data_IF_239057997216
#
_entry.id   IF_239057997216
#
_cell.length_a   1.000
_cell.length_b   1.000
_cell.length_c   1.000
_cell.angle_alpha   90.00
_cell.angle_beta   90.00
_cell.angle_gamma   90.00
#
_symmetry.space_group_name_H-M   'P 1'
#
loop_
_entity.id
_entity.type
_entity.pdbx_description
1 polymer ?
#
# COMPACT_ATOMS: atom_id res chain seq x y z
N UNK A 1 11.57 -55.69 14.69
CA UNK A 1 12.29 -54.23 15.83
C UNK A 1 12.36 -53.05 14.33
N UNK A 2 13.57 -53.38 13.74
CA UNK A 2 13.47 -52.76 12.70
C UNK A 2 12.29 -51.79 11.80
N UNK A 3 11.42 -52.86 11.59
CA UNK A 3 10.05 -52.04 10.90
C UNK A 3 9.24 -51.55 11.51
N UNK A 4 9.62 -51.06 13.24
CA UNK A 4 9.00 -50.25 14.52
C UNK A 4 9.38 -48.56 13.57
N UNK A 5 10.55 -48.72 13.58
CA UNK A 5 11.87 -47.60 13.31
C UNK A 5 11.71 -47.42 11.91
N UNK A 6 11.69 -47.88 11.14
CA UNK A 6 11.07 -47.64 9.56
C UNK A 6 9.87 -46.79 10.07
N UNK A 7 8.89 -47.24 10.28
CA UNK A 7 7.58 -46.87 10.56
C UNK A 7 7.42 -45.34 11.41
N UNK A 8 8.40 -45.18 12.44
CA UNK A 8 8.08 -43.98 13.09
C UNK A 8 9.07 -43.14 12.06
N UNK A 9 9.81 -43.11 11.61
CA UNK A 9 10.61 -42.42 10.27
C UNK A 9 9.85 -41.85 9.28
N UNK A 10 8.33 -42.61 9.01
CA UNK A 10 8.15 -42.22 7.72
C UNK A 10 6.71 -41.47 8.32
N UNK A 11 6.32 -41.67 9.97
CA UNK A 11 5.51 -41.02 10.29
C UNK A 11 6.58 -39.44 10.47
N UNK A 12 7.29 -39.44 10.96
CA UNK A 12 8.09 -38.08 11.08
C UNK A 12 7.99 -37.13 9.42
N UNK A 13 8.63 -38.34 8.67
CA UNK A 13 8.71 -37.62 7.48
C UNK A 13 7.40 -36.75 6.58
N UNK A 14 6.43 -37.41 7.18
CA UNK A 14 4.91 -36.96 6.56
C UNK A 14 4.78 -35.77 7.48
N UNK A 15 5.06 -35.71 8.70
CA UNK A 15 4.74 -34.49 9.33
C UNK A 15 5.97 -33.37 8.91
N UNK A 16 7.21 -33.67 8.77
CA UNK A 16 7.84 -32.41 8.23
C UNK A 16 7.57 -32.07 6.88
N UNK A 17 6.76 -32.95 6.06
CA UNK A 17 6.65 -32.68 4.73
C UNK A 17 5.17 -31.60 4.95
N UNK A 18 4.02 -32.09 5.91
CA UNK A 18 3.03 -31.81 6.57
C UNK A 18 3.23 -30.26 6.55
N UNK A 19 4.19 -29.70 7.59
CA UNK A 19 4.58 -28.39 8.17
C UNK A 19 5.36 -27.57 7.31
N UNK A 20 6.16 -28.48 6.42
CA UNK A 20 6.71 -27.52 5.49
C UNK A 20 5.84 -26.89 4.19
N UNK A 21 4.89 -27.67 4.14
CA UNK A 21 3.89 -27.25 3.29
C UNK A 21 3.03 -26.38 3.39
N UNK A 22 2.29 -26.41 5.42
CA UNK A 22 1.17 -25.08 5.96
C UNK A 22 2.89 -23.85 5.78
N UNK A 23 3.95 -24.04 6.59
CA UNK A 23 4.82 -23.13 6.54
C UNK A 23 4.63 -22.33 5.01
N UNK A 24 4.75 -23.08 4.24
CA UNK A 24 4.98 -22.20 3.03
C UNK A 24 3.77 -21.22 2.59
N UNK A 25 2.45 -21.85 2.86
CA UNK A 25 1.00 -20.77 2.48
C UNK A 25 0.94 -19.56 3.18
N UNK A 26 1.81 -19.74 4.44
CA UNK A 26 2.19 -18.13 5.24
C UNK A 26 2.60 -17.60 4.32
N UNK A 27 3.73 -17.73 3.84
CA UNK A 27 4.48 -16.83 2.88
C UNK A 27 3.51 -15.81 1.64
N UNK A 28 2.61 -16.99 1.19
CA UNK A 28 1.90 -15.71 0.01
C UNK A 28 0.58 -14.82 0.67
N UNK A 29 0.33 -14.84 1.97
CA UNK A 29 0.19 -13.93 2.63
C UNK A 29 0.24 -12.57 2.60
N UNK A 30 1.73 -12.33 2.89
CA UNK A 30 2.25 -11.74 2.29
C UNK A 30 2.53 -10.44 1.71
N UNK A 31 1.97 -10.74 0.95
CA UNK A 31 2.07 -9.99 -0.34
C UNK A 31 1.03 -9.30 -1.05
N UNK A 32 -0.16 -9.46 -0.47
CA UNK A 32 -1.03 -8.57 -0.60
C UNK A 32 -1.25 -6.80 -0.52
N UNK A 33 0.24 -6.62 0.07
CA UNK A 33 -0.09 -5.05 0.24
C UNK A 33 1.20 -4.38 -0.55
N UNK A 34 1.91 -4.50 -1.40
CA UNK A 34 2.50 -4.56 -2.61
C UNK A 34 1.95 -4.17 -3.49
N UNK A 35 1.25 -3.73 -3.64
CA UNK A 35 0.44 -3.92 -5.35
C UNK A 35 1.48 -2.74 -6.36
N UNK A 36 1.85 -3.08 -7.82
CA UNK A 36 2.47 -2.61 -8.19
C UNK A 36 1.77 -1.67 -9.29
N UNK A 37 2.40 -0.59 -9.75
CA UNK A 37 1.30 -0.28 -10.96
C UNK A 37 2.63 0.47 -11.93
N UNK A 38 1.58 0.36 -13.21
CA UNK A 38 3.24 1.24 -14.51
C UNK A 38 1.93 2.43 -15.34
N UNK A 39 2.31 3.69 -14.78
CA UNK A 39 1.51 4.70 -15.51
C UNK A 39 2.22 5.74 -15.72
N UNK A 40 2.01 6.64 -16.85
CA UNK A 40 2.75 7.70 -17.19
C UNK A 40 1.88 8.92 -17.68
N UNK A 41 1.60 9.91 -17.18
CA UNK A 41 1.12 10.72 -17.61
C UNK A 41 1.96 12.36 -17.14
N UNK A 42 1.29 13.50 -17.99
CA UNK A 42 2.02 14.65 -17.70
C UNK A 42 0.97 15.46 -17.73
N UNK A 43 1.47 16.68 -16.70
CA UNK A 43 0.33 17.82 -16.45
C UNK A 43 -0.81 17.77 -17.16
N UNK A 44 -0.87 16.70 -16.19
CA UNK A 44 -2.70 16.31 -15.77
C UNK A 44 -3.42 17.11 -14.92
N UNK A 45 -5.06 17.04 -14.54
CA UNK A 45 -5.66 18.02 -13.37
C UNK A 45 -5.55 16.65 -12.72
N UNK A 46 -5.39 16.89 -11.26
CA UNK A 46 -5.26 15.87 -10.15
C UNK A 46 -6.15 14.80 -10.40
N UNK A 47 -7.68 15.13 -10.70
CA UNK A 47 -9.02 14.34 -10.88
C UNK A 47 -8.48 13.60 -12.05
N UNK A 48 -8.12 13.77 -12.97
CA UNK A 48 -8.25 13.11 -13.84
C UNK A 48 -6.68 11.60 -13.61
N UNK A 49 -6.25 12.55 -12.77
CA UNK A 49 -4.52 11.33 -13.04
C UNK A 49 -5.13 11.10 -11.35
N UNK A 50 -6.08 11.19 -10.16
CA UNK A 50 -6.34 9.72 -9.49
C UNK A 50 -7.56 8.73 -10.20
N UNK A 51 -7.87 9.23 -11.51
CA UNK A 51 -8.45 7.98 -12.24
C UNK A 51 -7.66 7.50 -12.87
N UNK A 52 -6.65 7.74 -13.37
CA UNK A 52 -5.42 6.84 -13.90
C UNK A 52 -5.09 5.91 -12.69
N UNK A 53 -4.79 6.42 -11.83
CA UNK A 53 -4.20 5.51 -10.90
C UNK A 53 -5.20 4.58 -10.48
N UNK A 54 -6.68 4.76 -10.25
CA UNK A 54 -7.55 3.78 -9.83
C UNK A 54 -7.84 2.84 -10.55
N UNK A 55 -7.67 2.83 -11.97
CA UNK A 55 -7.98 1.95 -13.10
C UNK A 55 -6.64 1.12 -13.02
N UNK A 56 -5.49 2.12 -12.74
CA UNK A 56 -4.16 0.81 -12.76
C UNK A 56 -3.85 0.13 -11.26
N UNK A 57 -4.65 0.66 -10.45
CA UNK A 57 -4.33 0.13 -9.11
C UNK A 57 -5.30 -0.60 -8.67
N UNK A 58 -6.61 -0.92 -9.38
CA UNK A 58 -7.81 -1.13 -8.32
C UNK A 58 -8.09 -0.41 -6.84
N UNK A 59 -7.01 0.57 -6.40
CA UNK A 59 -7.41 1.24 -5.09
C UNK A 59 -8.76 2.22 -5.36
N UNK A 60 -9.13 2.85 -4.34
CA UNK A 60 -10.20 3.51 -4.25
C UNK A 60 -9.90 5.20 -3.85
N UNK A 61 -10.11 5.86 -4.15
CA UNK A 61 -9.32 7.04 -3.89
C UNK A 61 -10.81 7.84 -2.49
N UNK A 62 -10.30 8.57 -1.81
CA UNK A 62 -11.00 9.06 -0.86
C UNK A 62 -11.02 10.52 -0.55
N UNK A 63 -11.49 11.70 -0.69
CA UNK A 63 -10.96 13.26 -0.61
C UNK A 63 -12.13 14.15 -0.70
N UNK A 64 -12.00 15.31 0.25
CA UNK A 64 -12.48 16.20 0.43
C UNK A 64 -12.52 17.30 -0.63
N UNK A 65 -13.39 17.34 -1.67
CA UNK A 65 -13.62 17.95 -2.73
C UNK A 65 -13.20 19.90 -2.70
N UNK A 66 -13.45 19.94 -1.07
CA UNK A 66 -14.09 21.38 -0.89
C UNK A 66 -12.16 21.95 -0.07
N UNK A 67 -11.55 20.67 0.45
CA UNK A 67 -10.18 20.76 0.55
C UNK A 67 -8.96 20.88 -0.28
N UNK A 68 -9.26 19.86 -1.02
CA UNK A 68 -8.47 20.09 -2.19
C UNK A 68 -8.72 20.81 -3.93
N UNK A 69 -7.56 20.80 -4.38
CA UNK A 69 -7.62 21.33 -5.84
C UNK A 69 -7.22 20.44 -6.82
N UNK A 70 -8.75 19.79 -7.14
CA UNK A 70 -8.41 18.94 -7.97
C UNK A 70 -8.19 19.51 -9.69
N UNK A 71 -8.33 20.62 -10.05
CA UNK A 71 -7.61 21.26 -10.99
C UNK A 71 -6.17 21.29 -10.91
N UNK A 72 -5.26 21.31 -9.99
CA UNK A 72 -3.89 21.63 -9.88
C UNK A 72 -3.51 20.08 -11.15
N UNK A 73 -2.71 20.33 -11.62
CA UNK A 73 -1.67 19.73 -12.58
C UNK A 73 -0.61 18.90 -11.90
N UNK A 74 -0.47 17.30 -12.07
CA UNK A 74 0.46 16.67 -11.70
C UNK A 74 1.08 15.91 -12.96
N UNK A 75 2.32 15.12 -12.71
CA UNK A 75 2.95 14.81 -13.45
C UNK A 75 3.26 13.29 -12.68
N UNK A 76 3.37 12.18 -13.52
CA UNK A 76 3.74 10.48 -12.65
C UNK A 76 4.18 10.15 -14.33
N UNK A 77 5.18 9.54 -13.78
CA UNK A 77 5.91 8.14 -14.44
C UNK A 77 6.38 7.50 -13.97
N UNK A 78 6.05 6.22 -13.87
CA UNK A 78 6.36 5.10 -12.70
C UNK A 78 6.00 4.00 -13.99
N UNK A 79 7.15 2.85 -13.53
CA UNK A 79 6.40 1.71 -14.28
C UNK A 79 7.50 0.94 -12.83
N UNK A 80 6.35 -0.62 -13.04
CA UNK A 80 6.28 -1.98 -11.81
C UNK A 80 6.99 -0.86 -10.94
N UNK A 81 6.27 0.06 -10.17
CA UNK A 81 6.25 0.68 -9.01
C UNK A 81 5.34 0.46 -7.87
N UNK A 82 5.56 0.17 -6.59
CA UNK A 82 4.58 -0.03 -5.67
C UNK A 82 3.53 1.39 -5.49
N UNK A 83 1.97 1.19 -5.27
CA UNK A 83 1.10 2.22 -5.10
C UNK A 83 2.21 2.92 -4.75
N UNK A 84 2.42 3.28 -3.23
CA UNK A 84 2.59 4.31 -2.45
C UNK A 84 4.17 5.21 -3.16
N UNK A 85 5.08 4.13 -3.95
CA UNK A 85 5.86 5.35 -4.37
C UNK A 85 5.85 5.71 -5.41
N UNK A 86 4.79 5.95 -6.01
CA UNK A 86 3.83 5.98 -6.99
C UNK A 86 3.25 7.24 -6.66
N UNK A 87 2.24 7.26 -5.35
CA UNK A 87 1.55 8.36 -5.06
C UNK A 87 3.11 9.50 -4.78
N UNK A 88 3.74 9.03 -3.96
CA UNK A 88 4.60 9.96 -3.11
C UNK A 88 5.49 10.86 -4.25
N UNK A 89 5.43 10.05 -5.22
CA UNK A 89 6.14 10.72 -7.04
C UNK A 89 5.11 11.82 -7.26
N UNK A 90 3.67 11.34 -7.17
CA UNK A 90 3.06 12.40 -7.76
C UNK A 90 2.87 13.19 -7.00
N UNK A 91 2.76 13.32 -5.56
CA UNK A 91 2.03 14.35 -4.62
C UNK A 91 3.42 15.04 -4.31
N UNK A 92 4.50 15.19 -4.58
CA UNK A 92 5.54 15.55 -3.98
C UNK A 92 5.77 17.28 -4.40
N UNK A 93 4.54 17.51 -5.33
CA UNK A 93 4.76 18.91 -6.06
C UNK A 93 3.51 19.49 -5.75
N UNK A 94 2.86 18.81 -4.55
CA UNK A 94 1.27 19.12 -4.19
C UNK A 94 1.81 19.48 -2.66
N UNK A 95 0.42 20.00 -1.95
CA UNK A 95 0.74 20.27 -0.58
C UNK A 95 0.07 19.21 -0.35
N UNK A 96 -0.16 17.82 -1.21
CA UNK A 96 -1.53 16.68 -0.46
C UNK A 96 -0.24 15.74 0.55
N UNK A 97 -1.01 15.55 1.13
CA UNK A 97 -0.52 14.14 1.80
C UNK A 97 -2.02 12.69 1.39
N UNK A 98 -1.05 11.53 1.37
CA UNK A 98 -1.86 10.26 1.84
C UNK A 98 -2.11 9.29 2.50
N UNK A 99 -2.90 8.61 3.13
CA UNK A 99 -3.08 7.17 3.84
C UNK A 99 -3.46 5.96 2.57
N UNK A 100 -2.63 4.82 3.37
CA UNK A 100 -3.43 3.63 2.15
C UNK A 100 -4.06 2.73 3.31
N UNK A 101 -4.98 2.26 3.16
CA UNK A 101 -5.37 1.74 4.25
C UNK A 101 -6.75 0.44 3.29
N UNK A 102 -5.88 -1.01 3.56
CA UNK A 102 -6.85 -1.86 2.63
C UNK A 102 -6.43 -1.62 0.85
N UNK A 103 -7.88 -1.43 -0.12
CA UNK A 103 -8.09 -0.91 -0.69
C UNK A 103 -8.47 0.66 -1.19
N UNK A 104 -8.28 1.25 0.17
CA UNK A 104 -8.22 2.83 -0.33
C UNK A 104 -7.30 3.36 -0.09
N UNK A 105 -7.39 4.98 -0.96
CA UNK A 105 -6.32 5.69 -0.58
C UNK A 105 -6.78 6.96 -0.07
N UNK A 106 -6.83 7.79 1.11
CA UNK A 106 -6.95 9.04 1.47
C UNK A 106 -6.22 10.18 1.21
N UNK A 107 -6.82 11.33 0.44
CA UNK A 107 -6.03 12.21 -0.03
C UNK A 107 -6.58 13.14 1.27
N UNK A 108 -5.57 13.75 1.37
CA UNK A 108 -5.69 14.99 2.39
C UNK A 108 -4.62 16.26 2.37
N UNK A 109 -5.24 17.35 2.76
CA UNK A 109 -3.76 18.88 2.92
C UNK A 109 -2.91 18.09 3.65
N UNK A 110 -1.73 18.86 3.05
CA UNK A 110 -0.46 18.31 4.31
C UNK A 110 0.07 19.82 5.15
N UNK A 111 -0.88 20.37 4.98
CA UNK A 111 -1.05 21.93 6.07
C UNK A 111 -0.22 22.07 7.23
N UNK A 112 -0.66 20.51 7.91
CA UNK A 112 0.28 20.36 9.27
C UNK A 112 0.69 18.94 9.46
N UNK A 113 1.48 18.76 8.72
CA UNK A 113 2.52 17.56 8.60
C UNK A 113 2.97 17.43 9.81
N UNK A 114 3.68 18.21 10.36
CA UNK A 114 4.21 17.79 12.02
C UNK A 114 2.82 17.48 13.09
N UNK A 115 2.27 18.30 12.78
CA UNK A 115 0.96 18.30 13.50
C UNK A 115 0.61 16.57 13.69
N UNK A 116 0.56 16.36 12.34
CA UNK A 116 -0.65 15.38 12.14
C UNK A 116 0.86 13.84 12.35
N UNK A 117 1.65 13.33 12.13
CA UNK A 117 2.80 12.89 12.64
C UNK A 117 2.66 12.43 13.90
N UNK A 118 2.11 13.50 14.76
CA UNK A 118 2.02 13.25 16.44
C UNK A 118 0.87 12.59 16.56
N UNK A 119 0.17 12.97 15.92
CA UNK A 119 -0.74 12.84 16.83
C UNK A 119 -1.19 13.06 18.01
N UNK A 120 -0.69 12.97 18.07
CA UNK A 120 -1.33 13.05 18.56
C UNK A 120 -1.10 14.33 19.43
N UNK A 121 -1.00 14.49 19.01
CA UNK A 121 -1.19 15.25 19.77
C UNK A 121 -1.28 16.12 19.73
N UNK A 122 -1.14 16.28 20.02
CA UNK A 122 -1.35 16.73 20.82
C UNK A 122 -1.19 17.75 21.40
N UNK A 123 -0.85 17.69 21.11
CA UNK A 123 -1.02 17.75 21.76
C UNK A 123 -0.80 19.10 21.97
N UNK A 124 -0.82 18.99 22.13
CA UNK A 124 -0.87 19.54 22.29
C UNK A 124 -1.17 20.05 22.86
N UNK A 125 -1.69 20.13 22.61
CA UNK A 125 -1.92 20.55 23.03
C UNK A 125 -1.47 21.19 23.55
N UNK A 126 -1.50 21.45 24.06
CA UNK A 126 -1.55 21.71 24.47
C UNK A 126 -1.66 22.56 25.01
N UNK A 127 -1.30 22.57 25.14
CA UNK A 127 -1.17 22.78 25.21
C UNK A 127 -1.43 23.20 25.66
#
# INVERSE_FOLDING_TARGET
MNNKRQFVKGRNCLYAIFFLLFFSLRLLAVEAVDKKISVSFSNLPLKEAIHEIEVASGYTFFYDGNKIDLTQKVSLNVSNQPIESALNSMLRTTDLSFEITSKQIALFPRQNASASAGKPSRKITGT
#
